data_IF_898424940436
#
_entry.id   IF_898424940436
#
_cell.length_a   1.000
_cell.length_b   1.000
_cell.length_c   1.000
_cell.angle_alpha   90.00
_cell.angle_beta   90.00
_cell.angle_gamma   90.00
#
_symmetry.space_group_name_H-M   'P 1'
#
loop_
_entity.id
_entity.type
_entity.pdbx_description
1 polymer ?
#
# COMPACT_ATOMS: atom_id res chain seq x y z
N UNK A 1 20.27 74.93 -4.83
CA UNK A 1 19.69 74.48 -3.87
C UNK A 1 18.86 72.72 -3.64
N UNK A 2 18.04 73.02 -4.96
CA UNK A 2 17.35 71.93 -5.43
C UNK A 2 18.49 70.42 -5.78
N UNK A 3 19.83 70.37 -6.21
CA UNK A 3 20.28 69.35 -6.64
C UNK A 3 20.97 68.67 -4.95
N UNK A 4 21.07 69.82 -4.11
CA UNK A 4 21.57 69.16 -2.72
C UNK A 4 20.27 68.25 -2.15
N UNK A 5 19.03 68.73 -2.70
CA UNK A 5 17.96 68.12 -1.94
C UNK A 5 17.98 66.81 -2.46
N UNK A 6 17.87 66.72 -3.86
CA UNK A 6 18.18 65.19 -4.81
C UNK A 6 18.84 64.38 -4.35
N UNK A 7 20.38 65.08 -3.80
CA UNK A 7 21.27 63.67 -3.24
C UNK A 7 21.28 63.50 -1.96
N UNK A 8 20.51 64.15 -1.11
CA UNK A 8 20.29 64.12 -0.01
C UNK A 8 19.43 62.81 0.26
N UNK A 9 18.17 63.14 -0.59
CA UNK A 9 17.39 61.95 -1.17
C UNK A 9 17.97 60.64 -1.71
N UNK A 10 18.60 60.63 -2.41
CA UNK A 10 19.42 58.83 -3.01
C UNK A 10 20.11 58.59 -1.97
N UNK A 11 20.76 58.96 -1.52
CA UNK A 11 21.77 59.10 -0.27
C UNK A 11 20.90 58.02 1.00
N UNK A 12 19.87 58.57 1.38
CA UNK A 12 18.53 58.31 2.54
C UNK A 12 18.35 56.90 2.03
N UNK A 13 17.97 57.06 0.45
CA UNK A 13 17.36 55.63 0.06
C UNK A 13 18.22 54.54 -0.34
N UNK A 14 19.44 54.86 -0.69
CA UNK A 14 20.60 53.98 -0.69
C UNK A 14 20.57 53.29 0.73
N UNK A 15 20.86 54.14 1.42
CA UNK A 15 21.56 53.79 3.14
C UNK A 15 20.38 52.79 3.91
N UNK A 16 18.78 53.59 3.47
CA UNK A 16 17.20 52.36 3.73
C UNK A 16 17.27 51.02 3.12
N UNK A 17 17.70 51.28 2.07
CA UNK A 17 17.63 49.76 1.21
C UNK A 17 18.66 49.09 1.67
N UNK A 18 20.29 49.41 2.13
CA UNK A 18 21.18 48.66 2.47
C UNK A 18 20.80 48.21 3.88
N UNK A 19 20.41 48.96 4.83
CA UNK A 19 20.17 48.81 6.26
C UNK A 19 18.89 47.69 6.82
N UNK A 20 17.53 47.83 5.24
CA UNK A 20 16.67 46.69 5.09
C UNK A 20 17.11 45.80 4.38
N UNK A 21 17.99 45.68 3.79
CA UNK A 21 18.69 44.45 3.05
C UNK A 21 19.48 43.96 4.24
N UNK A 22 20.39 44.26 5.05
CA UNK A 22 21.32 43.66 6.43
C UNK A 22 20.02 42.85 7.15
N UNK A 23 18.99 43.54 7.32
CA UNK A 23 17.68 43.22 8.25
C UNK A 23 17.50 42.45 7.97
N UNK A 24 16.72 42.05 6.59
CA UNK A 24 16.20 40.83 5.85
C UNK A 24 17.40 39.61 6.17
N UNK A 25 18.59 40.03 6.30
CA UNK A 25 19.28 38.61 5.71
C UNK A 25 19.63 38.61 7.23
N UNK A 26 19.48 39.36 7.71
CA UNK A 26 19.60 39.09 9.96
C UNK A 26 18.70 38.28 10.38
N UNK A 27 17.03 38.85 9.46
CA UNK A 27 16.14 37.52 10.06
C UNK A 27 16.38 36.04 10.55
N UNK A 28 17.10 35.56 11.62
CA UNK A 28 16.99 34.05 12.25
C UNK A 28 16.04 33.41 10.81
N UNK A 29 16.33 32.91 9.58
CA UNK A 29 16.02 32.07 9.18
C UNK A 29 15.72 31.04 9.96
N UNK A 30 14.17 30.82 11.02
CA UNK A 30 14.09 30.15 11.44
C UNK A 30 13.29 29.16 10.49
N UNK A 31 14.53 27.79 10.24
CA UNK A 31 13.97 26.45 9.39
C UNK A 31 12.79 25.99 10.02
N UNK A 32 11.51 26.45 9.80
CA UNK A 32 10.24 25.53 9.99
C UNK A 32 11.20 24.35 9.59
N UNK A 33 11.57 24.06 10.69
CA UNK A 33 11.47 22.39 10.75
C UNK A 33 10.61 22.04 10.11
N UNK A 34 10.71 21.51 8.53
CA UNK A 34 9.81 20.74 7.54
C UNK A 34 9.17 19.61 8.84
N UNK A 35 8.00 19.45 9.22
CA UNK A 35 7.88 18.18 9.97
C UNK A 35 8.39 16.72 9.32
N UNK A 36 9.28 15.79 9.71
CA UNK A 36 9.75 14.68 9.18
C UNK A 36 8.61 14.18 8.10
N UNK A 37 9.42 13.62 6.94
CA UNK A 37 8.72 13.31 5.79
C UNK A 37 7.45 12.10 6.75
N UNK A 38 7.73 11.32 8.13
CA UNK A 38 7.10 10.49 8.68
C UNK A 38 5.60 11.12 9.11
N UNK A 39 5.92 12.46 9.90
CA UNK A 39 4.60 13.36 10.08
C UNK A 39 3.59 13.88 8.98
N UNK A 40 4.30 14.18 7.39
CA UNK A 40 3.61 14.06 6.86
C UNK A 40 3.04 13.52 6.34
N UNK A 41 3.81 11.89 5.83
CA UNK A 41 2.65 10.98 5.71
C UNK A 41 2.08 10.21 6.45
N UNK A 42 1.66 10.49 7.67
CA UNK A 42 0.65 9.67 8.75
C UNK A 42 -0.21 10.49 8.55
N UNK A 43 -0.31 12.33 8.38
CA UNK A 43 -1.43 13.12 8.23
C UNK A 43 -1.97 12.47 7.10
N UNK A 44 -1.10 12.98 5.75
CA UNK A 44 -2.02 12.15 4.28
C UNK A 44 -2.53 11.20 4.58
N UNK A 45 -2.02 10.25 5.71
CA UNK A 45 -2.64 8.58 5.74
C UNK A 45 -4.22 9.24 6.45
N UNK A 46 -4.50 9.78 7.26
CA UNK A 46 -5.94 10.47 8.17
C UNK A 46 -6.57 11.06 6.76
N UNK A 47 -6.02 12.16 6.34
CA UNK A 47 -6.79 13.07 5.45
C UNK A 47 -7.31 12.14 4.00
N UNK A 48 -6.47 11.36 3.54
CA UNK A 48 -7.07 10.20 3.02
C UNK A 48 -8.47 9.42 3.34
N UNK A 49 -7.91 8.36 4.33
CA UNK A 49 -8.98 7.56 5.21
C UNK A 49 -10.01 8.32 5.15
N UNK A 50 -10.26 8.95 5.61
CA UNK A 50 -11.76 9.46 6.60
C UNK A 50 -12.67 10.11 4.90
N UNK A 51 -11.89 10.56 4.22
CA UNK A 51 -13.53 10.88 3.43
C UNK A 51 -13.58 9.59 2.42
N UNK A 52 -12.57 8.75 2.51
CA UNK A 52 -12.97 7.26 1.55
C UNK A 52 -13.87 6.48 2.86
N UNK A 53 -13.52 6.35 4.55
CA UNK A 53 -14.39 5.69 5.03
C UNK A 53 -15.82 6.37 5.35
N UNK A 54 -15.93 7.55 4.80
CA UNK A 54 -17.30 8.70 4.93
C UNK A 54 -17.86 7.75 3.95
N UNK A 55 -17.29 7.77 2.55
CA UNK A 55 -17.86 7.06 0.95
C UNK A 55 -18.76 6.00 1.07
N UNK A 56 -17.27 5.17 2.31
CA UNK A 56 -18.21 3.62 2.12
C UNK A 56 -19.14 3.32 3.80
N UNK A 57 -18.92 4.00 4.40
CA UNK A 57 -20.42 4.08 5.67
C UNK A 57 -21.49 4.77 4.87
N UNK A 58 -21.52 5.78 4.58
CA UNK A 58 -23.34 5.97 3.33
C UNK A 58 -23.22 5.17 2.41
N UNK A 59 -22.48 4.33 1.89
CA UNK A 59 -22.86 3.24 1.04
C UNK A 59 -23.07 2.03 1.46
N UNK A 60 -22.74 1.29 2.95
CA UNK A 60 -23.53 0.63 3.77
C UNK A 60 -24.64 1.27 3.71
N UNK A 61 -24.79 2.40 4.81
CA UNK A 61 -26.34 2.61 5.01
C UNK A 61 -27.53 3.09 3.67
N UNK A 62 -26.42 2.58 2.46
CA UNK A 62 -27.92 2.97 1.45
C UNK A 62 -28.26 1.44 1.21
N UNK A 63 -27.26 0.59 1.53
CA UNK A 63 -27.62 -0.68 1.38
C UNK A 63 -28.74 -1.27 2.23
N UNK A 64 -29.00 -0.96 3.26
CA UNK A 64 -30.14 -1.02 4.41
C UNK A 64 -31.55 0.06 3.42
N UNK A 65 -31.31 0.24 2.44
CA UNK A 65 -32.76 1.22 2.30
C UNK A 65 -33.12 0.36 1.21
N UNK A 66 -34.40 0.60 0.55
CA UNK A 66 -34.95 -0.03 -0.26
C UNK A 66 -34.73 0.41 -1.79
N UNK A 67 -33.46 -0.53 -2.47
CA UNK A 67 -33.02 0.28 -3.80
C UNK A 67 -33.65 -0.49 -5.10
N UNK A 68 -33.58 -0.40 -5.70
CA UNK A 68 -34.03 -0.83 -7.18
C UNK A 68 -32.92 -1.30 -8.27
N UNK A 69 -32.84 -2.52 -9.08
CA UNK A 69 -31.68 -3.33 -9.02
C UNK A 69 -30.86 -2.30 -10.13
N UNK A 70 -30.80 -1.12 -10.59
CA UNK A 70 -30.07 -0.38 -11.00
C UNK A 70 -29.41 0.16 -10.12
N UNK A 71 -30.11 0.69 -9.03
CA UNK A 71 -29.51 1.45 -7.81
C UNK A 71 -28.14 0.67 -6.81
N UNK A 72 -28.89 -0.56 -6.84
CA UNK A 72 -27.86 -2.04 -6.27
C UNK A 72 -26.80 -1.87 -6.89
N UNK A 73 -26.56 -1.94 -7.92
CA UNK A 73 -25.84 -2.13 -8.83
C UNK A 73 -24.60 -0.52 -8.90
N UNK A 74 -25.13 0.27 -9.06
CA UNK A 74 -24.09 1.68 -8.92
C UNK A 74 -23.86 1.50 -7.39
N UNK A 75 -24.26 1.48 -6.37
CA UNK A 75 -24.32 1.20 -5.22
C UNK A 75 -22.95 0.26 -4.57
N UNK A 76 -22.88 -0.86 -5.21
CA UNK A 76 -22.01 -1.71 -5.46
C UNK A 76 -20.50 -1.40 -5.98
N UNK A 77 -20.95 -0.64 -7.33
CA UNK A 77 -19.48 0.09 -8.01
C UNK A 77 -19.05 1.03 -7.24
N UNK A 78 -19.47 1.80 -6.62
CA UNK A 78 -18.81 2.82 -5.27
C UNK A 78 -18.22 2.05 -4.74
N UNK A 79 -19.00 1.05 -3.66
CA UNK A 79 -18.59 0.35 -2.67
C UNK A 79 -17.27 -0.35 -2.81
N UNK A 80 -17.33 -0.97 -4.09
CA UNK A 80 -15.89 -2.10 -4.70
C UNK A 80 -15.02 -0.62 -5.06
N UNK A 81 -15.08 0.35 -5.43
CA UNK A 81 -14.08 0.98 -5.72
C UNK A 81 -13.58 1.62 -4.83
N UNK A 82 -14.65 2.23 -3.83
CA UNK A 82 -14.21 2.98 -2.45
C UNK A 82 -13.36 2.35 -1.85
N UNK A 83 -13.57 1.02 -1.64
CA UNK A 83 -12.65 0.35 -0.72
C UNK A 83 -11.38 -0.65 -1.55
N UNK A 84 -11.21 -0.39 -2.73
CA UNK A 84 -10.13 -0.38 -3.74
C UNK A 84 -8.80 0.91 -3.32
N UNK A 85 -9.86 2.08 -3.66
CA UNK A 85 -8.84 3.01 -3.17
C UNK A 85 -8.16 3.57 -2.06
N UNK A 86 -9.10 2.95 -0.96
CA UNK A 86 -8.27 3.07 0.56
C UNK A 86 -6.91 1.93 0.30
N UNK A 87 -7.05 0.95 -0.13
CA UNK A 87 -6.02 -0.35 -0.19
C UNK A 87 -5.16 0.25 -1.19
N UNK A 88 -5.30 0.92 -2.04
CA UNK A 88 -4.11 1.53 -2.64
C UNK A 88 -3.17 2.33 -2.26
N UNK A 89 -4.58 3.59 -1.37
CA UNK A 89 -3.79 4.55 -0.54
C UNK A 89 -2.88 4.05 0.52
N UNK A 90 -3.23 3.43 1.32
CA UNK A 90 -2.47 2.16 2.39
C UNK A 90 -1.22 1.70 2.21
N UNK A 91 -1.36 1.07 0.49
CA UNK A 91 -0.04 0.58 0.10
C UNK A 91 0.86 1.23 0.01
N UNK A 92 0.69 2.67 -0.83
CA UNK A 92 1.28 3.86 -1.21
C UNK A 92 1.80 4.20 0.22
N UNK A 93 1.33 4.67 1.19
CA UNK A 93 1.65 5.30 2.42
C UNK A 93 2.51 4.56 3.28
N UNK A 94 2.30 3.02 3.05
CA UNK A 94 3.14 2.01 3.89
C UNK A 94 4.48 2.08 2.99
N UNK A 95 4.74 2.42 1.73
CA UNK A 95 5.69 2.28 1.00
C UNK A 95 6.27 3.74 1.46
N UNK A 96 6.05 4.64 1.22
CA UNK A 96 6.28 6.37 1.83
C UNK A 96 6.93 6.26 3.49
N UNK A 97 6.11 5.78 4.24
CA UNK A 97 6.53 5.32 5.50
C UNK A 97 7.90 4.38 5.66
N UNK A 98 7.63 3.14 4.65
CA UNK A 98 9.40 2.62 4.49
C UNK A 98 10.72 3.25 4.32
N UNK A 99 10.12 4.18 3.11
CA UNK A 99 11.68 5.42 3.15
C UNK A 99 11.83 5.87 3.03
N UNK A 100 10.81 7.11 4.38
CA UNK A 100 10.95 8.02 5.16
C UNK A 100 11.92 7.43 6.42
N UNK A 101 11.26 6.96 7.26
CA UNK A 101 11.52 6.37 9.05
C UNK A 101 11.55 5.05 9.08
N UNK A 102 11.56 3.92 8.17
CA UNK A 102 12.12 2.81 8.05
C UNK A 102 10.70 1.99 8.82
N UNK A 103 10.45 0.89 8.83
CA UNK A 103 9.32 -0.09 9.10
C UNK A 103 9.14 -0.04 10.53
N UNK A 104 8.31 0.28 11.46
CA UNK A 104 7.88 0.42 12.45
C UNK A 104 6.81 -1.05 13.04
N UNK A 105 6.79 -2.26 13.57
CA UNK A 105 6.14 -2.57 13.69
C UNK A 105 5.29 -2.97 15.37
N UNK A 106 4.40 -2.99 15.32
CA UNK A 106 3.15 -3.13 16.41
C UNK A 106 2.90 -4.92 16.79
N UNK A 107 3.86 -5.59 16.98
CA UNK A 107 4.19 -7.01 16.39
C UNK A 107 2.91 -7.83 17.79
N UNK A 108 2.19 -8.65 17.63
CA UNK A 108 1.58 -9.42 18.00
C UNK A 108 0.92 -10.81 17.95
N UNK A 109 0.53 -11.66 18.63
CA UNK A 109 0.38 -12.90 17.89
C UNK A 109 -0.77 -12.94 17.29
N UNK A 110 -0.91 -13.41 16.17
CA UNK A 110 -1.44 -13.28 14.43
C UNK A 110 -2.08 -14.66 14.41
N UNK A 111 -2.85 -15.20 14.34
CA UNK A 111 -2.88 -16.24 13.94
C UNK A 111 -3.80 -15.79 12.04
N UNK A 112 -2.63 -16.78 11.25
CA UNK A 112 -2.25 -15.85 9.82
C UNK A 112 -3.28 -16.61 9.12
N UNK A 113 -4.22 -18.20 9.92
CA UNK A 113 -4.77 -19.01 8.74
C UNK A 113 -5.83 -17.47 8.95
N UNK A 114 -6.61 -17.12 10.10
CA UNK A 114 -7.68 -15.61 10.16
C UNK A 114 -7.39 -14.89 9.21
N UNK A 115 -6.44 -14.19 8.88
CA UNK A 115 -6.21 -13.51 8.35
C UNK A 115 -6.15 -13.55 6.83
N UNK A 116 -5.99 -15.18 6.72
CA UNK A 116 -5.89 -15.42 5.44
C UNK A 116 -7.37 -15.61 4.93
N UNK A 117 -8.46 -16.34 5.79
CA UNK A 117 -9.42 -16.64 5.24
C UNK A 117 -10.80 -14.76 5.39
N UNK A 118 -10.24 -13.88 5.81
CA UNK A 118 -10.60 -12.55 5.83
C UNK A 118 -10.29 -12.08 4.57
N UNK A 119 -8.96 -11.88 4.29
CA UNK A 119 -8.29 -11.50 2.87
C UNK A 119 -9.27 -12.61 1.73
N UNK A 120 -9.62 -13.23 1.99
CA UNK A 120 -10.30 -14.39 0.44
C UNK A 120 -11.65 -13.95 0.31
N UNK A 121 -12.31 -13.72 1.42
CA UNK A 121 -13.77 -13.64 1.86
C UNK A 121 -13.69 -12.25 0.86
N UNK A 122 -12.77 -11.19 1.37
CA UNK A 122 -13.14 -9.92 1.07
C UNK A 122 -12.61 -10.12 -0.66
N UNK A 123 -11.59 -10.30 -0.90
CA UNK A 123 -11.65 -10.41 -2.22
C UNK A 123 -12.67 -11.57 -3.44
N UNK A 124 -13.22 -12.26 -2.78
CA UNK A 124 -13.93 -12.97 -3.85
C UNK A 124 -15.48 -12.09 -3.83
N UNK A 125 -15.56 -11.05 -2.22
CA UNK A 125 -16.83 -10.33 -2.56
C UNK A 125 -16.55 -9.07 -3.68
N UNK A 126 -15.33 -8.75 -3.89
CA UNK A 126 -14.97 -7.64 -4.52
C UNK A 126 -14.71 -7.63 -6.03
N UNK A 127 -14.23 -8.55 -6.23
CA UNK A 127 -13.92 -9.03 -7.72
C UNK A 127 -14.67 -10.56 -8.38
N UNK A 128 -15.57 -11.08 -7.74
CA UNK A 128 -15.96 -12.50 -8.24
C UNK A 128 -15.32 -13.67 -8.97
N UNK A 129 -14.43 -13.98 -8.12
CA UNK A 129 -13.28 -14.70 -8.55
C UNK A 129 -13.63 -15.93 -7.48
N UNK A 130 -12.90 -17.37 -8.25
CA UNK A 130 -12.92 -18.43 -7.23
C UNK A 130 -12.31 -18.55 -6.46
N UNK A 131 -11.70 -18.99 -5.23
CA UNK A 131 -10.42 -18.46 -4.15
C UNK A 131 -10.99 -20.19 -3.66
N UNK A 132 -10.19 -20.99 -3.88
CA UNK A 132 -9.89 -22.20 -3.05
C UNK A 132 -8.74 -22.38 -1.70
N UNK A 133 -9.62 -22.23 -0.90
CA UNK A 133 -8.71 -22.37 0.63
C UNK A 133 -8.27 -23.92 1.15
N UNK A 134 -6.50 -24.20 1.36
CA UNK A 134 -6.97 -25.38 2.10
C UNK A 134 -6.50 -24.81 3.82
N UNK A 135 -7.31 -25.38 4.41
CA UNK A 135 -7.68 -25.01 5.70
C UNK A 135 -6.57 -25.96 6.39
N UNK A 136 -5.63 -25.83 7.13
CA UNK A 136 -4.56 -27.01 7.83
C UNK A 136 -5.15 -27.45 9.32
N UNK A 137 -6.27 -26.67 9.55
CA UNK A 137 -7.41 -27.48 10.44
C UNK A 137 -6.84 -26.69 11.71
N UNK A 138 -5.89 -26.01 12.27
CA UNK A 138 -5.00 -26.06 13.13
C UNK A 138 -4.51 -23.94 12.99
N UNK A 139 -4.66 -23.35 14.13
CA UNK A 139 -4.19 -21.97 14.05
C UNK A 139 -2.79 -22.33 13.51
N UNK A 140 -2.80 -21.06 12.79
CA UNK A 140 -0.93 -20.80 12.56
C UNK A 140 -0.47 -19.65 13.28
N UNK A 141 0.07 -19.81 14.29
CA UNK A 141 0.85 -18.57 14.42
C UNK A 141 1.91 -17.68 14.49
N UNK A 142 2.07 -16.25 14.24
CA UNK A 142 3.31 -15.90 13.42
C UNK A 142 3.30 -14.90 14.37
N UNK A 143 4.11 -14.14 14.97
CA UNK A 143 4.86 -13.06 15.76
C UNK A 143 4.64 -11.55 14.85
N UNK A 144 4.00 -11.15 14.40
CA UNK A 144 4.12 -9.87 13.77
C UNK A 144 2.85 -8.91 13.86
N UNK A 145 2.71 -7.54 12.98
CA UNK A 145 1.81 -6.72 13.05
C UNK A 145 0.92 -6.81 12.12
N UNK A 146 -0.36 -7.23 12.81
CA UNK A 146 -1.71 -8.25 12.23
C UNK A 146 -1.87 -7.09 10.94
N UNK A 147 -1.91 -5.21 10.79
CA UNK A 147 -2.74 -5.37 9.64
C UNK A 147 -1.48 -5.05 8.72
N UNK A 148 -0.35 -5.15 8.74
CA UNK A 148 0.71 -5.10 7.80
C UNK A 148 0.92 -6.41 7.05
N UNK A 149 0.68 -7.71 8.11
CA UNK A 149 0.52 -9.24 7.75
C UNK A 149 -1.29 -9.40 7.23
N UNK A 150 -1.64 -8.61 6.97
CA UNK A 150 -3.42 -8.81 6.46
C UNK A 150 -3.51 -7.76 5.10
N UNK A 151 -2.62 -6.77 4.95
CA UNK A 151 -1.80 -6.01 3.34
C UNK A 151 -1.48 -7.16 2.99
N UNK A 152 0.02 -7.85 3.01
CA UNK A 152 0.72 -8.55 2.47
C UNK A 152 -0.46 -9.66 2.27
N UNK A 153 -1.16 -10.61 2.42
CA UNK A 153 -2.02 -11.26 2.11
C UNK A 153 -2.83 -10.76 1.00
N UNK A 154 -3.47 -9.63 1.25
CA UNK A 154 -4.41 -9.19 0.72
C UNK A 154 -4.05 -8.75 -1.17
N UNK A 155 -2.35 -7.89 -0.98
CA UNK A 155 -1.77 -7.49 -2.05
C UNK A 155 -1.72 -9.01 -2.97
N UNK A 156 -1.53 -10.42 -1.99
CA UNK A 156 -0.94 -11.04 -2.95
C UNK A 156 -1.78 -12.09 -3.41
N UNK A 157 -3.23 -11.85 -2.83
CA UNK A 157 -4.50 -12.82 -3.62
C UNK A 157 -5.04 -11.30 -4.64
N UNK A 158 -4.79 -10.64 -4.15
CA UNK A 158 -5.78 -9.84 -5.52
C UNK A 158 -5.06 -9.23 -6.54
N UNK A 159 -3.31 -9.63 -6.32
CA UNK A 159 -2.54 -9.67 -7.55
C UNK A 159 -2.85 -10.87 -8.42
N UNK A 160 -3.06 -11.99 -7.58
CA UNK A 160 -3.44 -13.38 -8.26
C UNK A 160 -4.96 -13.07 -9.28
N UNK A 161 -5.95 -12.71 -8.45
CA UNK A 161 -7.24 -12.52 -8.57
C UNK A 161 -7.31 -11.52 -10.24
N UNK A 162 -5.92 -10.04 -10.48
CA UNK A 162 -6.09 -9.22 -11.22
C UNK A 162 -5.52 -9.75 -12.54
N UNK A 163 -4.67 -10.81 -12.37
CA UNK A 163 -4.00 -11.18 -13.57
C UNK A 163 -4.13 -11.99 -14.04
N UNK A 164 -5.81 -12.73 -13.92
CA UNK A 164 -6.38 -13.79 -14.42
C UNK A 164 -6.88 -13.57 -15.39
N UNK A 165 -7.13 -14.73 -16.39
CA UNK A 165 -7.85 -14.82 -17.46
C UNK A 165 -9.75 -15.33 -16.79
N UNK A 166 -10.41 -15.62 -17.92
CA UNK A 166 -11.57 -16.33 -17.61
C UNK A 166 -11.72 -17.22 -17.10
N UNK A 167 -12.10 -18.13 -16.41
CA UNK A 167 -12.41 -19.36 -15.30
C UNK A 167 -10.99 -19.51 -14.35
N UNK A 168 -10.54 -18.78 -13.97
CA UNK A 168 -9.10 -19.16 -13.08
C UNK A 168 -9.38 -19.56 -11.61
N UNK A 169 -8.94 -20.27 -11.23
CA UNK A 169 -8.56 -20.54 -10.37
C UNK A 169 -7.57 -20.09 -9.44
N UNK A 170 -7.65 -19.62 -8.28
CA UNK A 170 -6.84 -18.84 -7.14
C UNK A 170 -6.82 -20.46 -6.07
N UNK A 171 -5.26 -20.77 -5.71
CA UNK A 171 -5.17 -21.26 -4.42
C UNK A 171 -4.45 -20.71 -3.18
N UNK A 172 -5.33 -20.82 -2.26
CA UNK A 172 -3.91 -20.46 -1.32
C UNK A 172 -4.03 -21.29 -0.18
N UNK A 173 -3.12 -21.55 0.52
CA UNK A 173 -2.39 -22.82 1.33
C UNK A 173 -1.57 -21.93 2.40
N UNK A 174 -1.52 -22.45 3.58
CA UNK A 174 -1.29 -21.78 4.45
C UNK A 174 -0.87 -23.17 5.40
N UNK A 175 0.30 -23.22 5.91
CA UNK A 175 1.11 -24.57 7.27
C UNK A 175 1.71 -24.21 7.46
N UNK A 176 2.46 -24.81 8.31
CA UNK A 176 3.84 -25.01 9.16
C UNK A 176 4.59 -25.71 8.76
N UNK A 177 6.13 -25.03 8.43
CA UNK A 177 7.09 -26.03 8.14
C UNK A 177 8.36 -25.85 8.70
N UNK A 178 8.20 -27.03 9.88
CA UNK A 178 9.68 -26.84 10.96
C UNK A 178 9.18 -24.82 11.85
N UNK A 179 10.31 -24.81 11.89
CA UNK A 179 10.14 -23.37 12.42
C UNK A 179 9.44 -22.07 11.63
N UNK A 180 8.73 -22.54 10.71
CA UNK A 180 8.09 -21.46 9.58
C UNK A 180 6.88 -21.40 9.38
N UNK A 181 5.92 -20.77 9.13
CA UNK A 181 4.83 -20.85 8.78
C UNK A 181 4.81 -20.08 6.80
N UNK A 182 4.32 -21.48 6.33
CA UNK A 182 3.98 -20.99 4.83
C UNK A 182 2.76 -20.68 4.54
N UNK A 183 2.90 -19.25 3.81
CA UNK A 183 1.86 -18.87 2.98
C UNK A 183 2.07 -19.08 1.21
N UNK A 184 1.55 -20.03 0.47
CA UNK A 184 0.97 -19.92 -0.98
C UNK A 184 0.21 -19.51 -1.65
N UNK A 185 -0.13 -18.65 -2.30
CA UNK A 185 -0.93 -17.84 -3.42
C UNK A 185 -0.41 -18.61 -4.54
N UNK A 186 -1.22 -19.34 -5.21
CA UNK A 186 -0.91 -20.04 -6.47
C UNK A 186 -2.05 -19.62 -7.62
N UNK A 187 -2.04 -18.78 -8.73
CA UNK A 187 -2.74 -18.33 -9.70
C UNK A 187 -2.55 -19.46 -10.77
N UNK A 188 -3.48 -20.12 -11.69
CA UNK A 188 -3.51 -20.25 -12.97
C UNK A 188 -3.76 -19.68 -14.18
N UNK A 189 -3.12 -18.10 -13.90
CA UNK A 189 -2.89 -17.12 -15.06
C UNK A 189 -2.37 -17.36 -15.92
N UNK A 190 -1.83 -15.79 -16.92
CA UNK A 190 -0.81 -15.79 -17.73
C UNK A 190 0.92 -16.10 -17.31
N UNK A 191 1.11 -16.06 -16.07
CA UNK A 191 2.36 -16.26 -15.44
C UNK A 191 3.40 -14.75 -15.79
N UNK A 192 4.34 -15.00 -15.15
CA UNK A 192 5.22 -13.41 -15.50
C UNK A 192 6.66 -14.47 -16.06
N UNK A 193 7.19 -13.25 -17.22
CA UNK A 193 8.27 -13.25 -18.20
C UNK A 193 9.31 -13.06 -17.18
N UNK A 194 10.52 -13.67 -17.42
CA UNK A 194 12.03 -13.40 -17.49
C UNK A 194 12.14 -11.90 -17.07
N UNK A 195 11.81 -10.50 -18.08
CA UNK A 195 12.16 -9.83 -17.72
C UNK A 195 11.45 -9.01 -16.88
N UNK A 196 10.12 -9.25 -16.04
CA UNK A 196 9.19 -8.67 -15.67
C UNK A 196 10.15 -9.60 -14.05
N UNK A 197 10.37 -10.37 -13.84
CA UNK A 197 10.51 -11.03 -12.73
C UNK A 197 12.10 -10.42 -12.07
N UNK A 198 12.90 -9.87 -12.99
CA UNK A 198 14.08 -9.16 -12.25
C UNK A 198 13.63 -8.16 -11.21
N UNK A 199 12.77 -7.49 -11.37
CA UNK A 199 11.98 -5.94 -10.78
C UNK A 199 10.70 -5.88 -10.18
N UNK A 200 10.05 -7.23 -9.96
CA UNK A 200 8.96 -7.84 -9.04
C UNK A 200 8.85 -7.00 -7.73
N UNK A 201 9.55 -7.33 -6.85
CA UNK A 201 9.68 -6.75 -5.71
C UNK A 201 10.61 -5.58 -5.59
N UNK A 202 10.92 -4.92 -6.76
CA UNK A 202 11.14 -3.57 -6.74
C UNK A 202 10.50 -2.38 -6.12
N UNK A 203 10.46 -1.55 -5.70
CA UNK A 203 9.51 -0.25 -5.60
C UNK A 203 9.83 0.29 -6.63
N UNK A 204 8.63 0.41 -7.72
CA UNK A 204 8.20 0.92 -9.36
C UNK A 204 9.01 0.26 -10.13
N UNK A 205 9.53 -0.94 -9.63
CA UNK A 205 9.80 -2.23 -10.95
C UNK A 205 8.51 -2.49 -11.73
N UNK A 206 7.39 -2.05 -11.83
CA UNK A 206 6.19 -2.39 -13.03
C UNK A 206 6.61 -0.86 -14.14
N UNK A 207 7.12 0.08 -13.90
CA UNK A 207 7.17 1.54 -14.63
C UNK A 207 8.41 1.59 -15.75
N UNK A 208 9.48 1.05 -15.93
CA UNK A 208 10.17 0.61 -16.89
C UNK A 208 9.87 0.58 -18.21
N UNK A 209 8.57 -0.10 -18.75
CA UNK A 209 8.23 -0.35 -19.74
C UNK A 209 7.10 0.46 -19.78
N UNK A 210 7.27 1.13 -21.04
CA UNK A 210 6.32 2.37 -21.77
C UNK A 210 5.05 1.80 -22.12
N UNK A 211 4.30 0.24 -21.75
CA UNK A 211 3.22 -0.29 -21.54
C UNK A 211 2.26 -0.65 -20.08
N UNK A 212 2.54 0.58 -19.55
CA UNK A 212 1.61 0.32 -18.53
C UNK A 212 0.15 0.53 -18.94
N UNK A 213 -0.64 -0.01 -19.38
CA UNK A 213 -2.10 -0.20 -19.53
C UNK A 213 -2.44 0.03 -18.22
N UNK A 214 -3.71 1.04 -18.61
CA UNK A 214 -4.33 1.71 -17.38
C UNK A 214 -4.82 0.16 -16.14
N UNK A 215 -4.41 -1.20 -16.60
CA UNK A 215 -4.63 -1.69 -15.81
C UNK A 215 -3.73 -2.93 -14.88
N UNK A 216 -2.20 -1.92 -15.01
CA UNK A 216 -1.39 -2.39 -14.41
C UNK A 216 -1.72 -1.60 -12.68
N UNK A 217 -1.79 -2.14 -11.97
CA UNK A 217 -2.25 -1.56 -10.40
C UNK A 217 -0.26 -1.32 -10.53
N UNK A 218 -0.39 0.09 -10.18
CA UNK A 218 0.93 0.98 -9.90
C UNK A 218 2.49 0.03 -9.80
N UNK A 219 2.36 -1.14 -9.18
CA UNK A 219 3.98 -1.93 -9.14
C UNK A 219 4.16 -1.60 -7.98
N UNK A 220 3.57 -1.05 -6.78
CA UNK A 220 3.84 -0.84 -5.69
C UNK A 220 3.93 -2.19 -4.71
N UNK A 221 2.48 -3.20 -4.82
CA UNK A 221 2.41 -3.69 -3.84
C UNK A 221 3.23 -5.09 -3.64
N UNK A 222 3.90 -5.57 -4.89
CA UNK A 222 4.57 -6.28 -4.45
C UNK A 222 6.20 -5.78 -3.68
N UNK A 223 6.48 -5.04 -3.60
CA UNK A 223 7.65 -4.09 -3.30
C UNK A 223 7.33 -3.63 -1.78
N UNK A 224 6.04 -3.12 -1.82
CA UNK A 224 5.97 -3.21 -0.22
C UNK A 224 5.77 -4.95 0.97
N UNK A 225 5.11 -5.61 -0.03
CA UNK A 225 5.16 -6.88 0.51
C UNK A 225 6.34 -7.56 0.66
N UNK A 226 7.48 -7.45 -0.25
CA UNK A 226 9.08 -7.65 0.41
C UNK A 226 9.25 -7.16 1.47
N UNK A 227 9.37 -5.52 1.79
CA UNK A 227 9.48 -5.36 2.99
C UNK A 227 8.96 -5.45 4.13
N UNK A 228 7.66 -5.78 3.92
CA UNK A 228 7.02 -5.98 5.53
C UNK A 228 7.27 -7.60 5.98
N UNK A 229 7.39 -8.31 4.46
CA UNK A 229 7.81 -10.01 5.09
C UNK A 229 9.23 -10.05 5.63
N UNK A 230 10.26 -9.05 5.23
CA UNK A 230 11.44 -8.68 5.79
C UNK A 230 11.78 -8.75 7.06
N UNK A 231 10.97 -7.07 7.06
CA UNK A 231 10.55 -6.58 8.81
C UNK A 231 10.15 -7.77 10.10
N UNK A 232 9.24 -8.55 9.34
CA UNK A 232 8.84 -9.48 9.72
C UNK A 232 10.06 -10.79 10.26
N UNK A 233 11.35 -10.32 9.92
CA UNK A 233 12.41 -11.91 9.57
C UNK A 233 12.26 -12.76 8.61
N UNK A 234 10.80 -13.21 7.87
CA UNK A 234 10.46 -13.99 6.75
C UNK A 234 11.00 -13.37 5.47
N UNK A 235 10.67 -14.26 4.27
CA UNK A 235 11.19 -14.22 2.97
C UNK A 235 10.12 -14.24 2.21
N UNK A 236 10.04 -13.76 0.75
CA UNK A 236 9.18 -13.81 -0.08
C UNK A 236 10.02 -14.25 -1.87
N UNK A 237 9.26 -15.78 -2.13
CA UNK A 237 9.62 -15.90 -3.57
C UNK A 237 8.56 -15.86 -4.56
N UNK A 238 9.06 -15.94 -5.37
CA UNK A 238 8.24 -16.43 -6.89
C UNK A 238 8.29 -17.69 -7.92
N UNK A 239 7.55 -18.38 -8.27
CA UNK A 239 7.80 -19.60 -8.87
C UNK A 239 6.73 -19.22 -9.86
N UNK A 240 7.06 -19.23 -10.94
CA UNK A 240 6.52 -18.83 -12.01
C UNK A 240 7.47 -18.67 -13.57
N UNK A 241 6.22 -19.59 -14.09
CA UNK A 241 6.46 -19.81 -15.91
C UNK A 241 5.16 -19.55 -16.57
N UNK A 242 5.91 -18.72 -17.98
CA UNK A 242 5.04 -17.70 -18.41
C UNK A 242 3.90 -18.81 -19.29
N UNK A 243 2.82 -18.57 -19.18
CA UNK A 243 1.47 -19.27 -19.74
C UNK A 243 1.23 -20.22 -18.88
N UNK A 244 1.42 -20.47 -18.10
CA UNK A 244 1.37 -21.71 -16.61
C UNK A 244 0.98 -20.96 -15.35
N UNK A 245 1.20 -19.51 -14.99
CA UNK A 245 0.59 -18.81 -13.51
C UNK A 245 1.50 -18.39 -13.06
N UNK A 246 1.51 -18.38 -11.86
CA UNK A 246 2.34 -17.80 -10.37
C UNK A 246 2.03 -18.46 -9.51
N UNK A 247 3.51 -18.93 -9.03
CA UNK A 247 2.86 -18.79 -7.37
C UNK A 247 3.88 -18.65 -6.56
N UNK A 248 3.19 -17.23 -5.58
CA UNK A 248 3.98 -16.53 -4.38
C UNK A 248 3.89 -17.68 -3.04
N UNK A 249 5.61 -17.66 -2.26
CA UNK A 249 5.17 -18.33 -1.45
C UNK A 249 6.36 -17.42 -0.39
N UNK A 250 5.30 -17.14 0.49
CA UNK A 250 5.69 -16.43 2.10
C UNK A 250 6.33 -17.16 2.98
N UNK A 251 7.32 -17.07 3.56
CA UNK A 251 8.23 -17.65 4.46
C UNK A 251 7.78 -16.93 5.94
N UNK A 252 7.19 -17.21 6.94
CA UNK A 252 7.57 -16.17 8.34
C UNK A 252 7.87 -16.90 9.15
N UNK A 253 8.70 -16.23 10.06
CA UNK A 253 9.30 -17.48 11.73
C UNK A 253 8.21 -17.62 12.70
N UNK A 254 7.62 -18.87 12.76
CA UNK A 254 6.38 -19.26 13.68
C UNK A 254 6.28 -18.15 15.06
N UNK A 255 5.81 -17.81 15.41
CA UNK A 255 5.00 -17.19 16.56
C UNK A 255 5.46 -18.33 17.97
N UNK A 256 5.90 -18.16 18.85
CA UNK A 256 6.01 -18.71 20.06
C UNK A 256 5.10 -18.29 21.05
N UNK A 257 4.40 -19.43 21.23
CA UNK A 257 3.08 -19.19 22.52
C UNK A 257 4.31 -19.23 23.24
N UNK A 258 4.45 -18.34 24.48
CA UNK A 258 5.37 -17.95 25.72
C UNK A 258 4.46 -19.25 26.32
#
# INVERSE_FOLDING_TARGET
>A
MEILVFLIGLAGGILGGYALHKWIWHLPRRRAMLPSDATNTDILSHEIRTPLALISGAAELLEDTSLDERQRRLLHTVTTNSAHAIRLAETFLTGAKIRGSGLRLDKEDVDLRELVRQAASQVREILAVDILLTDPGAPLYVYGDRQLLSQVIWNLINNAARHCREGVKIVVRSFQDGAQVILEVTDNGGGISKSQRRDLFTYYGGQTSQAATANSGAGLGLGVVSQIVRGHGGEVLVDTLEGRGTTFVVSLPKGGTK
#
